data_IF_945530945498
#
_entry.id   IF_945530945498
#
_cell.length_a   1.000
_cell.length_b   1.000
_cell.length_c   1.000
_cell.angle_alpha   90.00
_cell.angle_beta   90.00
_cell.angle_gamma   90.00
#
_symmetry.space_group_name_H-M   'P 1'
#
loop_
_entity.id
_entity.type
_entity.pdbx_description
1 polymer ?
#
# COMPACT_ATOMS: atom_id res chain seq x y z
N UNK A 1 34.01 -15.13 1.50
CA UNK A 1 32.73 -14.78 1.16
C UNK A 1 31.01 -14.45 2.11
N UNK A 2 31.23 -13.15 2.68
CA UNK A 2 30.53 -12.55 3.78
C UNK A 2 28.95 -13.28 3.59
N UNK A 3 28.20 -14.25 4.02
CA UNK A 3 27.36 -14.88 3.59
C UNK A 3 26.28 -13.80 4.02
N UNK A 4 25.67 -12.16 3.40
CA UNK A 4 24.42 -11.81 3.88
C UNK A 4 23.04 -12.39 4.08
N UNK A 5 23.01 -12.21 5.53
CA UNK A 5 22.03 -12.77 6.42
C UNK A 5 21.08 -11.99 6.29
N UNK A 6 20.60 -11.25 4.92
CA UNK A 6 18.86 -10.80 4.66
C UNK A 6 18.32 -11.89 4.58
N UNK A 7 17.61 -11.64 5.50
CA UNK A 7 15.97 -12.55 5.33
C UNK A 7 15.35 -12.50 4.37
N UNK A 8 14.85 -13.53 3.80
CA UNK A 8 14.49 -13.55 2.30
C UNK A 8 13.32 -12.73 2.23
N UNK A 9 13.13 -12.18 0.91
CA UNK A 9 12.37 -11.10 0.93
C UNK A 9 10.35 -11.71 0.53
N UNK A 10 10.60 -13.08 0.96
CA UNK A 10 9.53 -13.94 0.80
C UNK A 10 8.92 -13.96 2.08
N UNK A 11 8.10 -14.00 2.46
CA UNK A 11 7.57 -14.67 4.02
C UNK A 11 7.42 -16.06 3.95
N UNK A 12 7.66 -16.98 5.36
CA UNK A 12 7.93 -18.08 5.55
C UNK A 12 6.49 -18.91 5.38
N UNK A 13 5.27 -17.83 6.21
CA UNK A 13 4.16 -18.04 5.76
C UNK A 13 3.57 -17.26 5.01
N UNK A 14 2.67 -17.70 3.66
CA UNK A 14 1.82 -16.67 3.08
C UNK A 14 0.88 -15.89 3.19
N UNK A 15 0.47 -15.80 4.97
CA UNK A 15 -0.69 -15.21 6.02
C UNK A 15 -0.01 -14.32 5.98
N UNK A 16 1.30 -14.28 6.44
CA UNK A 16 2.40 -13.21 7.53
C UNK A 16 2.79 -11.73 6.01
N UNK A 17 2.90 -10.81 6.48
CA UNK A 17 3.67 -9.77 5.48
C UNK A 17 4.76 -9.72 5.72
N UNK A 18 5.89 -9.49 5.18
CA UNK A 18 7.17 -8.81 4.99
C UNK A 18 7.06 -7.80 5.36
N UNK A 19 8.37 -7.33 6.29
CA UNK A 19 8.94 -6.10 7.20
C UNK A 19 8.32 -4.94 6.14
N UNK A 20 9.30 -5.34 4.82
CA UNK A 20 9.47 -4.02 3.54
C UNK A 20 7.54 -3.88 3.49
N UNK A 21 6.60 -4.94 3.41
CA UNK A 21 5.36 -4.98 3.11
C UNK A 21 4.72 -4.06 4.28
N UNK A 22 5.28 -4.44 5.40
CA UNK A 22 4.52 -3.42 6.38
C UNK A 22 5.20 -1.92 6.61
N UNK A 23 5.94 -1.73 6.10
CA UNK A 23 6.64 -0.46 6.07
C UNK A 23 6.21 0.01 4.98
N UNK A 24 5.62 -0.59 3.89
CA UNK A 24 5.30 0.13 2.91
C UNK A 24 3.32 0.29 3.22
N UNK A 25 2.53 -0.69 3.84
CA UNK A 25 1.60 -0.36 4.27
C UNK A 25 1.35 0.68 5.42
N UNK A 26 2.10 0.86 6.28
CA UNK A 26 2.46 1.99 7.14
C UNK A 26 1.98 3.25 6.28
N UNK A 27 3.27 3.27 5.16
CA UNK A 27 3.79 4.75 4.37
C UNK A 27 1.99 4.59 3.53
N UNK A 28 0.85 3.68 3.19
CA UNK A 28 -0.16 3.77 2.53
C UNK A 28 -1.19 4.41 3.54
N UNK A 29 -1.14 4.08 4.86
CA UNK A 29 -2.79 4.22 5.77
C UNK A 29 -2.38 5.65 5.85
N UNK A 30 -1.03 6.14 6.40
CA UNK A 30 -1.05 7.76 6.49
C UNK A 30 -1.28 8.68 4.91
N UNK A 31 -1.41 7.84 3.63
CA UNK A 31 -1.99 8.46 2.48
C UNK A 31 -3.14 9.53 2.28
N UNK A 32 -4.00 8.94 3.07
CA UNK A 32 -5.40 9.90 3.59
C UNK A 32 -4.87 11.06 4.16
N UNK A 33 -4.08 11.24 4.53
CA UNK A 33 -3.39 12.51 5.89
C UNK A 33 -2.93 13.48 4.85
N UNK A 34 -2.78 13.51 3.51
CA UNK A 34 -1.93 14.17 2.31
C UNK A 34 -3.32 14.94 1.57
N UNK A 35 -3.75 16.29 2.11
CA UNK A 35 -4.62 16.98 1.40
C UNK A 35 -4.30 17.30 -0.13
N UNK A 36 -3.34 17.23 -0.39
CA UNK A 36 -2.93 17.33 -1.87
C UNK A 36 -2.93 16.06 -2.84
N UNK A 37 -3.13 14.96 -1.89
CA UNK A 37 -3.33 13.52 -2.74
C UNK A 37 -4.31 13.11 -4.14
N UNK A 38 -4.04 12.83 -4.54
CA UNK A 38 -4.39 12.16 -5.97
C UNK A 38 -5.87 11.60 -5.42
N UNK A 39 -7.03 12.77 -5.61
CA UNK A 39 -8.32 12.27 -4.97
C UNK A 39 -8.98 13.01 -4.02
N UNK A 40 -8.10 13.53 -3.31
CA UNK A 40 -8.34 14.58 -2.17
C UNK A 40 -9.25 14.90 -1.90
N UNK A 41 -9.54 16.38 -3.43
CA UNK A 41 -10.90 16.90 -3.76
C UNK A 41 -11.66 16.22 -4.92
N UNK A 42 -11.73 15.05 -4.91
CA UNK A 42 -12.69 14.48 -5.81
C UNK A 42 -13.87 14.04 -5.17
N UNK A 43 -14.75 15.19 -4.92
CA UNK A 43 -16.19 14.41 -4.95
C UNK A 43 -17.06 13.02 -5.18
N UNK A 44 -17.78 12.74 -4.98
CA UNK A 44 -18.39 11.82 -5.39
C UNK A 44 -19.45 11.78 -6.54
N UNK A 45 -19.63 12.95 -7.13
CA UNK A 45 -19.87 13.67 -7.92
C UNK A 45 -19.13 13.54 -9.54
N UNK A 46 -17.75 13.79 -9.02
CA UNK A 46 -16.66 13.68 -10.04
C UNK A 46 -16.36 12.35 -10.45
N UNK A 47 -16.74 11.05 -9.95
CA UNK A 47 -16.50 9.98 -10.12
C UNK A 47 -17.45 9.24 -10.93
N UNK A 48 -17.30 9.17 -12.20
CA UNK A 48 -18.11 8.59 -12.91
C UNK A 48 -18.82 7.22 -12.38
N UNK A 49 -19.82 7.03 -12.05
CA UNK A 49 -20.78 5.78 -11.86
C UNK A 49 -20.78 5.00 -12.84
N UNK A 50 -19.76 3.99 -12.29
CA UNK A 50 -19.51 2.97 -13.35
C UNK A 50 -20.37 1.55 -12.86
N UNK A 51 -21.56 2.02 -12.59
CA UNK A 51 -22.75 1.06 -12.98
C UNK A 51 -23.73 0.97 -14.31
N UNK A 52 -22.26 0.51 -15.14
CA UNK A 52 -23.30 0.19 -16.15
C UNK A 52 -23.26 -1.51 -16.26
N UNK A 53 -24.61 -1.84 -16.23
CA UNK A 53 -24.61 -3.59 -17.00
C UNK A 53 -24.18 -4.06 -17.31
#
# INVERSE_FOLDING_TARGET
>A
MEQDNTPPSTPTDANETTEEQRAMQDKLDHRNDDPDAPGGHQTREQIPDESGR
#
